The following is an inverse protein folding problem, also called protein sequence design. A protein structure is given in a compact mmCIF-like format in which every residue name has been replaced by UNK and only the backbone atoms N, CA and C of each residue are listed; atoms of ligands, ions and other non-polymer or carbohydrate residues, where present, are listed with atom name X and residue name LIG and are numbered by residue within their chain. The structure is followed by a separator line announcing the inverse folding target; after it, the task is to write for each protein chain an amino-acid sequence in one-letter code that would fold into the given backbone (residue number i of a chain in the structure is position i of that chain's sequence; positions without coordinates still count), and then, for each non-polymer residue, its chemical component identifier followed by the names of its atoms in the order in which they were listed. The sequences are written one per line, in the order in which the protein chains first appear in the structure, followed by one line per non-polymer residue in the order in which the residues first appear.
data_IF_626999553352
#
_entry.id   IF_626999553352
#
_cell.length_a   1.000
_cell.length_b   1.000
_cell.length_c   1.000
_cell.angle_alpha   90.00
_cell.angle_beta   90.00
_cell.angle_gamma   90.00
#
_symmetry.space_group_name_H-M   'P 1'
#
loop_
_entity.id
_entity.type
_entity.pdbx_description
1 polymer ?
#
# COMPACT_ATOMS: atom_id res chain seq x y z
N UNK A 1 -21.31 -11.35 7.72
CA UNK A 1 -20.25 -11.10 8.40
C UNK A 1 -19.51 -10.06 7.80
N UNK A 2 -18.49 -9.40 8.61
CA UNK A 2 -17.45 -8.58 7.93
C UNK A 2 -16.43 -8.61 7.91
N UNK A 3 -15.61 -9.31 6.36
CA UNK A 3 -14.32 -9.70 6.90
C UNK A 3 -13.52 -8.78 6.77
N UNK A 4 -12.45 -9.18 7.80
CA UNK A 4 -11.28 -8.22 8.77
C UNK A 4 -10.16 -7.83 7.02
N UNK A 5 -10.57 -6.13 7.49
CA UNK A 5 -9.71 -5.79 6.56
C UNK A 5 -8.80 -5.04 6.59
N UNK A 6 -7.26 -5.10 6.34
CA UNK A 6 -6.33 -4.47 6.95
C UNK A 6 -5.47 -2.84 6.13
N UNK A 7 -4.99 -2.42 7.18
CA UNK A 7 -3.76 -1.07 6.99
C UNK A 7 -2.40 -1.21 6.90
N UNK A 8 -1.79 -1.05 5.81
CA UNK A 8 -0.21 -1.01 5.71
C UNK A 8 -0.09 0.79 5.53
N UNK A 9 0.52 1.38 6.84
CA UNK A 9 0.93 2.81 7.28
C UNK A 9 2.09 2.95 6.56
N UNK A 10 2.70 2.17 5.87
CA UNK A 10 3.68 2.43 4.89
C UNK A 10 4.01 1.48 3.95
N UNK A 11 4.11 2.06 2.65
CA UNK A 11 4.25 1.13 1.74
C UNK A 11 5.32 1.71 0.82
N UNK A 12 5.98 0.97 0.29
CA UNK A 12 7.19 1.33 -1.08
C UNK A 12 7.01 0.34 -2.02
N UNK A 13 6.92 0.94 -3.70
CA UNK A 13 7.32 -0.26 -4.46
C UNK A 13 6.96 -1.62 -4.34
N UNK A 14 5.30 -1.43 -4.37
CA UNK A 14 4.35 -2.41 -4.66
C UNK A 14 3.19 -2.24 -4.99
N UNK A 15 2.45 -2.98 -6.45
CA UNK A 15 1.26 -2.83 -6.57
C UNK A 15 0.55 -3.56 -6.22
N UNK A 16 -0.99 -3.22 -6.57
CA UNK A 16 -1.94 -4.37 -6.07
C UNK A 16 -1.67 -5.42 -6.22
N UNK A 17 -1.32 -6.03 -7.74
CA UNK A 17 -1.15 -7.37 -7.69
C UNK A 17 -0.04 -8.19 -7.11
N UNK A 18 0.96 -7.15 -7.07
CA UNK A 18 2.55 -7.95 -6.09
C UNK A 18 1.68 -8.00 -4.58
N UNK A 19 0.66 -6.91 -4.13
CA UNK A 19 0.57 -7.39 -2.46
C UNK A 19 -0.77 -8.84 -2.84
N UNK A 20 -1.75 -8.74 -3.76
CA UNK A 20 -2.45 -9.91 -3.87
C UNK A 20 -1.56 -11.31 -4.18
N UNK A 21 -0.41 -11.41 -4.38
CA UNK A 21 0.13 -12.50 -4.79
C UNK A 21 0.83 -12.80 -3.36
N UNK A 22 1.66 -11.77 -2.53
CA UNK A 22 1.58 -12.05 -1.15
C UNK A 22 0.92 -12.91 -0.59
N UNK A 23 0.12 -12.05 -0.38
CA UNK A 23 -1.35 -12.71 0.60
C UNK A 23 -1.36 -13.83 0.14
N UNK A 24 -2.10 -14.02 -1.24
CA UNK A 24 -2.21 -15.89 -1.47
C UNK A 24 -0.96 -16.42 -1.70
N UNK A 25 0.23 -16.31 -2.21
CA UNK A 25 1.59 -17.32 -1.94
C UNK A 25 2.32 -17.65 -0.44
N UNK A 26 1.82 -16.73 0.69
CA UNK A 26 2.09 -17.10 1.90
C UNK A 26 0.91 -17.43 2.95
N UNK A 27 -0.27 -17.95 2.29
CA UNK A 27 -1.37 -19.08 2.68
C UNK A 27 -2.17 -17.88 3.81
N UNK A 28 -2.36 -16.65 3.49
CA UNK A 28 -3.05 -15.62 4.33
C UNK A 28 -4.21 -15.58 3.85
N UNK A 29 -4.86 -15.38 2.83
CA UNK A 29 -6.62 -14.86 2.24
C UNK A 29 -6.11 -14.50 0.54
N UNK A 30 -7.48 -14.47 0.24
CA UNK A 30 -7.68 -14.11 -1.03
C UNK A 30 -8.03 -12.51 -0.83
N UNK A 31 -6.96 -11.26 -1.09
CA UNK A 31 -7.41 -10.40 -1.26
C UNK A 31 -8.62 -9.97 -2.59
N UNK A 32 -9.56 -9.26 -2.02
CA UNK A 32 -10.64 -7.99 -3.34
C UNK A 32 -9.85 -7.50 -4.38
N UNK A 33 -9.32 -6.53 -3.25
CA UNK A 33 -8.63 -5.10 -3.61
C UNK A 33 -8.03 -4.46 -2.96
N UNK A 34 -6.63 -3.42 -3.43
CA UNK A 34 -5.96 -2.67 -2.62
C UNK A 34 -6.31 -1.22 -3.01
N UNK A 35 -7.03 -0.83 -2.03
CA UNK A 35 -6.96 0.99 -2.20
C UNK A 35 -6.27 1.72 -1.70
N UNK A 36 -5.36 2.44 -2.65
CA UNK A 36 -3.67 2.97 -1.93
C UNK A 36 -3.77 4.79 -2.04
N UNK A 37 -3.72 5.19 -0.88
CA UNK A 37 -3.69 6.58 -0.76
C UNK A 37 -2.30 7.09 -0.10
N UNK A 38 -2.14 8.60 -0.59
CA UNK A 38 -1.05 9.21 -0.15
C UNK A 38 -1.36 10.49 0.98
N UNK A 39 -0.82 10.02 1.89
CA UNK A 39 -0.61 10.73 3.57
C UNK A 39 -0.02 12.00 3.14
N UNK A 40 -0.92 13.05 3.16
CA UNK A 40 -0.30 14.39 2.61
C UNK A 40 0.99 15.03 4.14
N UNK A 41 0.18 15.00 5.20
CA UNK A 41 0.81 15.22 6.48
C UNK A 41 1.94 14.05 6.51
N UNK A 42 2.09 12.83 6.70
CA UNK A 42 3.44 12.39 6.60
C UNK A 42 4.13 12.03 5.63
N UNK A 43 3.63 12.62 4.43
CA UNK A 43 4.50 12.11 2.95
C UNK A 43 5.05 11.31 2.74
N UNK A 44 4.01 10.28 2.98
CA UNK A 44 3.79 8.80 2.64
C UNK A 44 2.85 8.31 1.61
N UNK A 45 3.16 7.13 1.51
CA UNK A 45 2.22 6.24 0.60
C UNK A 45 1.74 5.01 1.72
N UNK A 46 0.29 5.02 1.97
CA UNK A 46 -0.53 3.54 2.89
C UNK A 46 -1.10 3.42 1.85
N UNK A 47 -1.88 1.84 2.36
CA UNK A 47 -3.02 1.14 1.91
C UNK A 47 -3.57 0.58 2.79
N UNK A 48 -4.70 0.50 2.11
CA UNK A 48 -6.10 -0.15 2.34
C UNK A 48 -6.12 -1.70 2.39
N UNK A 49 -6.11 -2.90 2.70
CA UNK A 49 -6.48 -4.08 1.98
C UNK A 49 -7.74 -4.82 2.76
N UNK A 50 -8.80 -4.88 1.41
CA UNK A 50 -9.68 -5.51 1.66
C UNK A 50 -9.93 -6.97 1.18
N UNK A 51 -10.20 -8.13 1.76
CA UNK A 51 -10.39 -9.33 1.63
C UNK A 51 -11.85 -10.06 1.56
N UNK A 52 -11.32 -10.75 0.20
CA UNK A 52 -12.78 -11.57 0.07
C UNK A 52 -13.31 -12.57 1.07
N UNK A 53 -12.07 -13.05 1.72
CA UNK A 53 -12.02 -14.32 2.53
C UNK A 53 -10.31 -14.49 3.21
N UNK A 54 -9.95 -14.74 4.40
CA UNK A 54 -9.24 -15.29 4.98
C UNK A 54 -9.08 -16.64 4.26
N UNK A 55 -7.70 -17.39 4.45
CA UNK A 55 -7.34 -18.52 4.63
C UNK A 55 -7.98 -19.33 6.05
N UNK A 56 -7.69 -20.78 6.34
CA UNK A 56 -8.32 -21.04 7.05
C UNK A 56 -6.93 -22.05 7.56
N UNK A 57 -5.83 -21.73 6.99
CA UNK A 57 -4.45 -22.31 7.25
C UNK A 57 -3.65 -21.38 8.75
N UNK A 58 -2.76 -22.36 9.28
CA UNK A 58 -2.27 -22.03 10.60
C UNK A 58 -1.84 -20.27 10.19
N UNK A 59 -0.66 -20.10 9.62
CA UNK A 59 -0.02 -18.96 9.07
C UNK A 59 -1.42 -17.62 9.13
N UNK A 60 -2.29 -17.69 8.21
CA UNK A 60 -3.80 -17.10 7.99
C UNK A 60 -4.48 -16.70 9.97
N UNK A 61 -4.53 -17.82 10.55
CA UNK A 61 -4.89 -17.72 11.88
C UNK A 61 -3.80 -17.33 12.85
N UNK A 62 -2.63 -17.27 12.86
CA UNK A 62 -1.78 -16.47 13.41
C UNK A 62 -1.61 -14.94 13.42
N UNK A 63 -1.68 -14.94 12.04
CA UNK A 63 -1.53 -13.40 11.64
C UNK A 63 -2.92 -12.81 12.19
N UNK A 64 -3.71 -13.29 11.87
CA UNK A 64 -4.91 -12.83 12.70
C UNK A 64 -4.94 -12.32 14.07
N UNK A 65 -4.67 -13.31 15.07
CA UNK A 65 -4.52 -13.40 16.06
C UNK A 65 -3.57 -12.33 16.63
N UNK A 66 -2.35 -12.12 16.18
CA UNK A 66 -1.29 -11.39 16.21
C UNK A 66 -1.68 -9.92 15.77
N UNK A 67 -2.68 -9.76 14.70
CA UNK A 67 -2.94 -8.21 14.62
C UNK A 67 -4.00 -7.28 15.73
N UNK A 68 -5.08 -8.54 16.26
CA UNK A 68 -6.14 -8.22 16.58
C UNK A 68 -5.63 -8.04 18.71
N UNK A 69 -4.56 -8.74 18.60
CA UNK A 69 -3.65 -8.16 19.45
C UNK A 69 -3.31 -7.18 19.92
N UNK A 70 -3.52 -5.83 20.83
CA UNK A 70 -3.25 -4.46 20.76
C UNK A 70 -1.70 -4.01 21.24
N UNK A 71 -1.28 -5.44 21.98
CA UNK A 71 0.18 -5.32 22.41
C UNK A 71 1.13 -6.04 21.26
N UNK A 72 1.31 -6.36 20.28
CA UNK A 72 1.67 -6.77 18.82
C UNK A 72 1.79 -5.30 18.21
N UNK A 73 2.95 -5.59 17.45
CA UNK A 73 3.73 -4.64 16.59
C UNK A 73 3.92 -5.67 15.06
N UNK A 74 2.78 -5.86 14.45
CA UNK A 74 2.50 -7.38 13.75
C UNK A 74 2.75 -6.98 12.10
N UNK A 75 3.60 -7.83 11.55
CA UNK A 75 4.64 -7.63 10.43
C UNK A 75 4.07 -8.78 9.48
N UNK A 76 3.78 -8.53 8.29
CA UNK A 76 3.92 -9.44 7.30
C UNK A 76 5.39 -9.66 6.58
N UNK A 77 5.67 -10.70 6.86
CA UNK A 77 7.12 -10.86 5.93
C UNK A 77 6.71 -11.47 5.30
N UNK A 78 7.61 -10.85 3.71
CA UNK A 78 6.83 -11.41 2.48
C UNK A 78 8.00 -11.72 1.63
N UNK A 79 9.64 -11.32 1.96
CA UNK A 79 10.68 -11.73 1.02
C UNK A 79 11.62 -11.53 1.86
N UNK A 80 12.42 -12.42 2.39
CA UNK A 80 13.97 -12.32 3.46
C UNK A 80 13.14 -11.20 4.33
N UNK A 81 14.43 -10.61 4.75
CA UNK A 81 13.94 -9.29 5.40
C UNK A 81 12.93 -7.82 4.68
N UNK A 82 11.98 -7.98 3.99
CA UNK A 82 11.33 -6.90 3.57
C UNK A 82 10.02 -7.82 4.07
N UNK A 83 9.40 -6.59 4.94
CA UNK A 83 8.22 -6.69 5.55
C UNK A 83 7.25 -5.18 5.19
N UNK A 84 6.22 -5.73 5.47
CA UNK A 84 4.97 -4.40 5.61
C UNK A 84 4.38 -4.38 6.93
N UNK A 85 4.33 -3.40 8.02
CA UNK A 85 3.84 -2.92 9.14
C UNK A 85 2.37 -3.20 8.94
N UNK A 86 1.71 -4.43 9.69
CA UNK A 86 -0.54 -4.23 9.85
C UNK A 86 -0.41 -3.38 10.60
N UNK A 87 -1.78 -2.97 10.49
CA UNK A 87 -3.13 -2.34 11.76
C UNK A 87 -4.21 -3.44 11.14
N UNK A 88 -4.96 -3.22 12.31
CA UNK A 88 -6.51 -3.26 11.87
C UNK A 88 -7.15 -1.94 10.94
N UNK A 89 -7.57 -2.74 9.93
CA UNK A 89 -8.60 -1.17 9.12
C UNK A 89 -10.19 -1.09 10.32
N UNK A 90 -10.17 -0.12 10.59
CA UNK A 90 -11.07 0.10 11.47
C UNK A 90 -12.45 0.67 10.77
N UNK A 91 -12.18 1.16 9.73
CA UNK A 91 -13.19 1.69 8.91
C UNK A 91 -13.60 0.92 7.51
N UNK A 92 -13.28 -0.26 7.76
CA UNK A 92 -13.31 -0.73 6.66
C UNK A 92 -14.55 -1.10 5.15
N UNK A 93 -15.61 -0.79 5.82
CA UNK A 93 -16.77 -0.56 4.85
C UNK A 93 -17.59 1.01 5.01
N UNK A 94 -16.82 2.03 5.35
CA UNK A 94 -16.92 2.97 5.33
C UNK A 94 -16.16 3.76 4.53
N UNK A 95 -16.24 5.13 3.08
CA UNK A 95 -15.60 6.08 2.59
C UNK A 95 -14.97 7.17 3.46
N UNK A 96 -14.43 6.98 4.37
CA UNK A 96 -13.86 8.06 5.31
C UNK A 96 -13.30 9.62 4.29
N UNK A 97 -13.95 10.01 4.21
CA UNK A 97 -13.08 11.55 3.66
C UNK A 97 -11.92 12.03 4.37
N UNK A 98 -10.88 12.01 3.71
CA UNK A 98 -10.07 12.10 4.28
C UNK A 98 -9.04 13.53 3.88
N UNK A 99 -9.35 14.61 4.13
CA UNK A 99 -8.63 16.08 3.07
C UNK A 99 -7.41 16.14 3.55
N UNK A 100 -6.34 15.08 4.39
CA UNK A 100 -5.21 14.55 4.26
C UNK A 100 -4.67 13.94 3.40
N UNK A 101 -5.28 12.93 2.73
CA UNK A 101 -5.64 12.10 1.62
C UNK A 101 -5.58 12.57 -0.03
N UNK A 102 -5.08 11.82 -0.43
CA UNK A 102 -5.21 11.56 -1.92
C UNK A 102 -5.11 10.25 -2.39
N UNK A 103 -6.00 10.14 -3.06
CA UNK A 103 -6.41 8.47 -3.61
C UNK A 103 -5.04 8.44 -4.75
N UNK A 104 -4.68 7.62 -5.23
CA UNK A 104 -3.69 7.04 -5.84
C UNK A 104 -4.65 6.19 -6.93
N UNK A 105 -3.94 6.58 -8.30
CA UNK A 105 -4.90 5.84 -8.86
C UNK A 105 -3.47 4.57 -9.12
N UNK A 106 -4.61 3.49 -9.41
CA UNK A 106 -4.22 2.04 -9.12
C UNK A 106 -3.29 1.83 -10.94
N UNK A 107 -3.26 2.59 -11.81
CA UNK A 107 -2.56 2.51 -12.80
C UNK A 107 -1.00 3.69 -12.88
N UNK A 108 -1.13 4.44 -12.17
CA UNK A 108 -0.30 5.45 -11.81
C UNK A 108 0.88 4.27 -10.68
N UNK A 109 0.55 3.55 -9.54
CA UNK A 109 0.85 3.20 -8.70
C UNK A 109 1.62 1.84 -9.17
N UNK A 110 1.08 1.55 -10.27
CA UNK A 110 1.82 0.17 -11.37
C UNK A 110 3.26 0.76 -12.05
N UNK A 111 2.63 1.90 -12.83
CA UNK A 111 3.68 2.32 -13.90
C UNK A 111 4.93 2.78 -12.87
N UNK A 112 4.92 3.63 -11.37
CA UNK A 112 5.59 3.96 -10.54
C UNK A 112 6.90 2.58 -10.21
N UNK A 113 5.71 1.57 -9.47
CA UNK A 113 6.34 0.12 -9.15
C UNK A 113 7.25 -0.75 -10.54
N UNK A 114 6.79 -0.10 -11.95
CA UNK A 114 7.79 -1.12 -12.60
C UNK A 114 8.68 -0.29 -12.69
N UNK A 115 8.80 0.93 -13.12
CA UNK A 115 9.74 2.27 -13.04
C UNK A 115 11.35 1.76 -12.13
N UNK A 116 10.30 1.62 -10.93
CA UNK A 116 11.38 0.98 -9.63
C UNK A 116 12.40 0.31 -9.80
N UNK A 117 11.74 -1.14 -10.03
CA UNK A 117 11.82 -2.32 -10.60
C UNK A 117 13.00 -2.48 -11.58
N UNK A 118 12.64 -1.47 -12.82
CA UNK A 118 13.73 -1.73 -14.24
C UNK A 118 14.79 -0.50 -14.17
N UNK A 119 14.61 0.25 -12.88
CA UNK A 119 15.85 1.16 -12.87
C UNK A 119 17.30 0.15 -12.81
N UNK A 120 18.09 0.04 -14.03
CA UNK A 120 19.40 -0.31 -14.06
C UNK A 120 20.01 0.57 -13.44
N UNK A 121 21.47 0.25 -13.54
CA UNK A 121 22.51 1.61 -13.04
C UNK A 121 22.59 2.54 -14.13
N UNK A 122 22.01 3.96 -14.18
CA UNK A 122 21.69 4.66 -15.05
C UNK A 122 21.58 6.15 -14.17
N UNK A 123 22.59 7.21 -14.26
CA UNK A 123 22.41 8.46 -13.35
C UNK A 123 21.66 9.52 -13.27
N UNK A 124 20.55 9.72 -12.49
CA UNK A 124 19.71 10.97 -12.30
C UNK A 124 20.70 11.94 -13.04
N UNK A 125 19.62 12.30 -14.29
CA UNK A 125 19.71 13.57 -14.38
C UNK A 125 18.58 13.95 -14.07
N UNK A 126 18.55 14.80 -13.32
CA UNK A 126 17.45 15.56 -12.49
C UNK A 126 17.27 16.74 -14.43
N UNK A 127 15.78 16.86 -14.13
CA UNK A 127 15.49 17.69 -15.51
C UNK A 127 14.96 19.05 -14.61
N UNK A 128 15.44 20.17 -14.38
CA UNK A 128 15.17 21.44 -14.35
C UNK A 128 14.01 21.83 -15.56
N UNK A 129 12.42 21.99 -14.89
CA UNK A 129 11.58 22.67 -15.10
C UNK A 129 11.83 23.92 -15.30
N UNK A 130 12.32 24.62 -17.03
CA UNK A 130 12.52 26.40 -16.70
C UNK A 130 10.74 26.29 -17.53
N UNK A 131 9.73 26.98 -17.23
CA UNK A 131 8.93 27.89 -18.04
C UNK A 131 8.32 28.23 -17.22
N UNK A 132 7.85 29.69 -16.66
CA UNK A 132 6.87 30.78 -16.54
C UNK A 132 7.67 32.05 -16.71
N UNK A 133 7.63 33.01 -18.16
CA UNK A 133 7.50 33.89 -17.68
C UNK A 133 6.66 34.61 -19.00
N UNK A 134 5.12 34.90 -19.10
CA UNK A 134 4.52 35.58 -20.02
C UNK A 134 4.53 36.77 -18.97
N UNK A 135 4.71 37.95 -19.75
CA UNK A 135 4.39 39.50 -19.54
C UNK A 135 4.71 40.32 -20.61
N UNK A 136 3.36 40.45 -21.06
CA UNK A 136 3.52 41.96 -22.19
C UNK A 136 3.24 43.26 -21.29
N UNK A 137 4.58 44.06 -21.99
CA UNK A 137 3.72 45.63 -21.75
C UNK A 137 4.16 46.66 -22.71
N UNK A 138 3.47 46.96 -23.45
CA UNK A 138 3.03 48.46 -24.33
C UNK A 138 4.02 48.35 -25.52
#
# INVERSE_FOLDING_TARGET
MSVLSLYIPIIRNASEEYIIKMFKTHNIGKVMRVDFVFNKIKMRREAFIHFDEWFTSTESKRLQDDILDPNTKTQFKYHGEKFWPLLVNKNAHKRVENPNYTILNKAEVKSVFKTELMIPFTNKKTMHTNQFKCIKAN
#
